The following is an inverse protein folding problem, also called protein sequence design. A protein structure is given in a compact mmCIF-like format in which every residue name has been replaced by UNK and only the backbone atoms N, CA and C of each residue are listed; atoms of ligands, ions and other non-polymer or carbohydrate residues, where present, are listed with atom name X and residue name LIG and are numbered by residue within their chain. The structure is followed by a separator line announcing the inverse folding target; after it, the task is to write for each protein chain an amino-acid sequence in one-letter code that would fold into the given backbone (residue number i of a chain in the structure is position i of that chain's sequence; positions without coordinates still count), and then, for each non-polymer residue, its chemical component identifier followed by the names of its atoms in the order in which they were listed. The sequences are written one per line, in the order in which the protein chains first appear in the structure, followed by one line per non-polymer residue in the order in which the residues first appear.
data_IF_096276209832
#
_entry.id   IF_096276209832
#
_cell.length_a   1.000
_cell.length_b   1.000
_cell.length_c   1.000
_cell.angle_alpha   90.00
_cell.angle_beta   90.00
_cell.angle_gamma   90.00
#
_symmetry.space_group_name_H-M   'P 1'
#
loop_
_entity.id
_entity.type
_entity.pdbx_description
1 polymer ?
#
# COMPACT_ATOMS: atom_id res chain seq x y z
N UNK A 1 -16.75 4.56 10.91
CA UNK A 1 -16.36 3.43 10.00
C UNK A 1 -14.83 3.93 10.28
N UNK A 2 -14.55 2.10 10.41
CA UNK A 2 -12.89 2.09 10.38
C UNK A 2 -12.53 1.70 9.52
N UNK A 3 -11.54 1.99 8.77
CA UNK A 3 -10.39 2.10 7.77
C UNK A 3 -9.44 1.17 7.90
N UNK A 4 -8.84 0.06 7.57
CA UNK A 4 -7.16 -0.18 7.62
C UNK A 4 -6.96 0.12 6.22
N UNK A 5 -5.76 0.70 6.24
CA UNK A 5 -4.96 1.15 5.30
C UNK A 5 -3.58 0.28 5.10
N UNK A 6 -3.28 -1.16 4.28
CA UNK A 6 -1.93 -1.54 4.70
C UNK A 6 -1.24 -1.30 3.42
N UNK A 7 0.22 -0.74 4.08
CA UNK A 7 1.07 -0.91 3.19
C UNK A 7 2.59 -1.33 2.92
N UNK A 8 3.48 -0.72 2.57
CA UNK A 8 4.68 -2.05 2.82
C UNK A 8 6.16 -1.09 3.60
N UNK A 9 5.70 0.00 3.72
CA UNK A 9 6.91 0.24 4.41
C UNK A 9 6.24 1.61 5.23
N UNK A 10 7.20 2.11 6.03
CA UNK A 10 7.22 3.14 7.06
C UNK A 10 7.08 4.91 6.28
N UNK A 11 7.96 4.81 4.77
CA UNK A 11 7.87 5.58 4.10
C UNK A 11 5.93 5.73 3.98
N UNK A 12 5.71 5.20 3.61
CA UNK A 12 3.92 4.98 2.90
C UNK A 12 3.12 5.43 4.02
N UNK A 13 3.22 4.76 5.29
CA UNK A 13 2.95 4.97 6.54
C UNK A 13 2.74 6.50 7.18
N UNK A 14 3.98 7.01 6.88
CA UNK A 14 3.72 8.39 7.50
C UNK A 14 3.09 9.14 6.17
N UNK A 15 3.20 8.47 4.94
CA UNK A 15 2.26 9.50 4.18
C UNK A 15 0.90 9.30 4.26
N UNK A 16 0.26 8.31 4.24
CA UNK A 16 -0.93 7.90 5.18
C UNK A 16 -1.16 8.91 6.48
N UNK A 17 -0.87 8.82 7.06
CA UNK A 17 -0.85 9.50 8.55
C UNK A 17 -1.00 10.92 8.59
N UNK A 18 0.12 11.27 7.49
CA UNK A 18 0.60 12.89 7.60
C UNK A 18 -0.18 13.76 6.61
N UNK A 19 -0.91 12.65 5.28
CA UNK A 19 -0.87 13.30 4.18
C UNK A 19 -2.63 13.16 3.86
N UNK A 20 -3.16 11.38 3.74
CA UNK A 20 -3.97 11.10 3.44
C UNK A 20 -5.13 11.11 4.18
N UNK A 21 -4.73 10.85 5.20
CA UNK A 21 -5.88 10.66 6.94
C UNK A 21 -6.43 12.15 6.71
N UNK A 22 -5.61 12.75 7.02
CA UNK A 22 -5.93 14.42 7.09
C UNK A 22 -6.79 14.78 5.83
N UNK A 23 -6.48 14.56 4.68
CA UNK A 23 -7.35 14.66 3.66
C UNK A 23 -8.64 14.25 3.61
N UNK A 24 -8.93 12.96 3.33
CA UNK A 24 -10.28 12.18 4.11
C UNK A 24 -11.22 12.56 5.07
N UNK A 25 -10.28 13.06 6.31
CA UNK A 25 -10.75 13.28 7.25
C UNK A 25 -12.01 14.87 7.15
N UNK A 26 -11.37 15.95 6.13
CA UNK A 26 -11.73 16.86 5.38
C UNK A 26 -12.73 16.62 4.52
N UNK A 27 -12.84 15.77 3.88
CA UNK A 27 -14.02 15.22 3.08
C UNK A 27 -15.47 14.46 3.43
N UNK A 28 -14.83 14.15 5.05
CA UNK A 28 -15.88 13.36 5.71
C UNK A 28 -16.38 14.50 6.82
N UNK A 29 -17.56 13.40 6.93
CA UNK A 29 -18.06 14.05 8.45
C UNK A 29 -17.14 14.16 9.80
N UNK A 30 -17.48 14.76 10.76
CA UNK A 30 -16.61 14.50 12.17
C UNK A 30 -16.93 12.81 12.88
N UNK A 31 -15.94 11.95 13.25
CA UNK A 31 -16.49 10.95 13.32
C UNK A 31 -17.02 9.85 12.56
N UNK A 32 -16.90 10.01 11.21
CA UNK A 32 -17.58 8.76 10.54
C UNK A 32 -16.73 8.57 10.04
N UNK A 33 -15.12 8.62 10.19
CA UNK A 33 -14.24 7.72 9.62
C UNK A 33 -12.95 7.63 10.53
N UNK A 34 -12.60 6.90 11.07
CA UNK A 34 -11.11 6.43 11.57
C UNK A 34 -10.05 5.24 10.75
N UNK A 35 -8.93 5.80 10.53
CA UNK A 35 -8.20 5.25 9.37
C UNK A 35 -7.19 4.77 10.34
N UNK A 36 -6.32 3.48 10.16
CA UNK A 36 -5.31 3.23 11.01
C UNK A 36 -4.75 2.48 9.79
N UNK A 37 -3.17 2.35 9.91
CA UNK A 37 -2.57 2.08 8.93
C UNK A 37 -1.77 0.83 9.65
N UNK A 38 -1.19 -0.82 9.00
CA UNK A 38 -0.30 -1.32 9.03
C UNK A 38 0.73 -2.00 8.15
N UNK A 39 1.76 -2.01 8.30
CA UNK A 39 2.80 -2.31 7.24
C UNK A 39 2.88 -3.69 7.31
N UNK A 40 3.21 -4.23 6.44
CA UNK A 40 3.14 -5.81 5.74
C UNK A 40 4.56 -6.67 6.04
N UNK A 41 4.87 -7.70 6.97
CA UNK A 41 5.86 -8.40 6.63
C UNK A 41 6.89 -8.28 5.30
N UNK A 42 7.93 -7.15 5.47
CA UNK A 42 8.79 -7.43 4.37
C UNK A 42 9.98 -8.02 4.69
N UNK A 43 10.30 -9.35 3.92
CA UNK A 43 12.09 -9.93 4.03
C UNK A 43 13.01 -9.14 3.92
N UNK A 44 13.46 -8.97 5.03
CA UNK A 44 14.78 -8.69 5.50
C UNK A 44 15.97 -8.89 4.94
N UNK A 45 17.13 -8.63 4.83
CA UNK A 45 18.11 -9.69 3.84
C UNK A 45 19.22 -10.20 5.62
N UNK A 46 20.13 -10.70 5.33
CA UNK A 46 21.15 -11.32 6.48
C UNK A 46 21.96 -9.75 7.35
N UNK A 47 21.73 -8.62 6.51
CA UNK A 47 22.41 -7.51 6.61
C UNK A 47 20.92 -6.34 7.07
N UNK A 48 20.12 -6.97 7.41
CA UNK A 48 18.84 -5.99 7.66
C UNK A 48 18.08 -4.95 6.74
N UNK A 49 18.41 -5.13 5.74
CA UNK A 49 17.89 -4.60 4.69
C UNK A 49 17.08 -5.36 3.86
N UNK A 50 16.10 -4.32 2.92
CA UNK A 50 14.79 -4.75 2.24
C UNK A 50 15.72 -5.64 1.26
N UNK A 51 14.89 -6.54 0.88
CA UNK A 51 15.70 -7.20 -0.42
C UNK A 51 14.72 -7.18 -1.47
N UNK A 52 15.59 -6.81 -2.89
CA UNK A 52 15.05 -6.23 -4.00
C UNK A 52 13.74 -7.36 -4.36
N UNK A 53 12.50 -6.51 -4.43
CA UNK A 53 11.47 -7.46 -4.95
C UNK A 53 10.39 -7.56 -3.57
N UNK A 54 10.22 -6.72 -3.08
CA UNK A 54 8.68 -6.64 -2.43
C UNK A 54 8.62 -7.50 -0.98
N UNK A 55 9.57 -8.67 -0.83
CA UNK A 55 9.12 -9.66 0.66
C UNK A 55 8.72 -10.42 -0.34
N UNK A 56 7.75 -11.15 0.13
CA UNK A 56 7.10 -12.53 -0.29
C UNK A 56 5.49 -12.76 0.30
N UNK A 57 4.80 -12.29 -1.18
CA UNK A 57 3.25 -12.93 -0.90
C UNK A 57 2.74 -13.42 -0.06
N UNK A 58 3.07 -14.56 0.13
CA UNK A 58 2.47 -15.73 0.86
C UNK A 58 2.40 -14.69 2.29
N UNK A 59 3.08 -14.36 3.10
CA UNK A 59 3.68 -13.41 4.51
C UNK A 59 2.62 -12.28 4.31
N UNK A 60 2.31 -11.45 3.06
CA UNK A 60 1.64 -10.55 3.16
C UNK A 60 0.29 -10.66 3.15
N UNK A 61 0.07 -11.92 2.49
CA UNK A 61 -1.45 -12.11 2.20
C UNK A 61 -1.63 -13.22 3.84
N UNK A 62 -0.78 -13.55 4.43
CA UNK A 62 -0.63 -14.24 5.82
C UNK A 62 -1.61 -13.10 6.52
N UNK A 63 -0.84 -12.03 6.50
CA UNK A 63 -0.79 -10.19 7.44
C UNK A 63 -2.50 -9.65 6.99
N UNK A 64 -3.05 -9.57 5.37
CA UNK A 64 -3.76 -9.60 5.52
C UNK A 64 -4.79 -10.30 5.95
N UNK A 65 -4.94 -11.69 5.96
CA UNK A 65 -5.96 -12.47 6.42
C UNK A 65 -6.21 -12.30 7.81
N UNK A 66 -5.07 -12.02 8.39
CA UNK A 66 -4.98 -11.82 10.03
C UNK A 66 -6.04 -10.92 10.35
N UNK A 67 -5.48 -9.47 9.78
CA UNK A 67 -5.98 -8.37 9.99
C UNK A 67 -7.55 -8.41 9.71
N UNK A 68 -8.23 -9.03 8.62
CA UNK A 68 -9.23 -9.22 7.76
C UNK A 68 -10.47 -9.59 8.87
N UNK A 69 -9.72 -10.85 9.71
CA UNK A 69 -10.45 -11.92 10.62
C UNK A 69 -10.87 -10.65 11.57
N UNK A 70 -10.50 -9.57 12.10
CA UNK A 70 -10.73 -8.72 12.81
C UNK A 70 -12.67 -8.59 12.52
N UNK A 71 -13.72 -8.30 13.59
CA UNK A 71 -15.03 -8.29 13.19
C UNK A 71 -15.20 -7.12 12.10
N UNK A 72 -14.59 -5.72 12.65
CA UNK A 72 -14.78 -4.36 12.21
C UNK A 72 -14.08 -3.91 11.34
N UNK A 73 -14.70 -3.51 10.34
CA UNK A 73 -13.97 -2.27 9.71
C UNK A 73 -13.70 -2.87 8.03
N UNK A 74 -13.67 -1.71 7.06
CA UNK A 74 -13.18 -2.20 5.60
C UNK A 74 -11.65 -2.02 5.68
N UNK A 75 -10.89 -3.04 4.54
CA UNK A 75 -9.57 -2.99 4.51
C UNK A 75 -9.14 -2.24 2.85
N UNK A 76 -7.80 -1.87 2.61
CA UNK A 76 -7.30 -1.37 1.49
C UNK A 76 -5.98 -1.65 1.91
N UNK A 77 -5.51 -1.94 0.14
CA UNK A 77 -3.94 -1.94 0.53
C UNK A 77 -3.52 -0.42 -0.25
N UNK A 78 -2.02 0.17 -0.09
CA UNK A 78 -1.07 1.15 -0.90
C UNK A 78 0.07 0.66 -1.05
N UNK A 79 0.35 -0.48 -2.13
CA UNK A 79 1.30 -1.20 -2.45
C UNK A 79 1.54 -0.48 -3.47
N UNK A 80 2.98 -0.32 -3.77
CA UNK A 80 3.71 0.10 -5.12
C UNK A 80 3.91 -0.82 -6.02
N UNK A 81 3.16 -0.70 -7.38
CA UNK A 81 3.14 -1.85 -8.25
C UNK A 81 4.52 -2.45 -8.85
N UNK A 82 5.56 -1.42 -8.65
CA UNK A 82 7.28 -1.82 -9.14
C UNK A 82 7.88 -2.49 -7.65
N UNK A 83 6.90 -1.96 -6.35
CA UNK A 83 7.32 -2.79 -4.76
C UNK A 83 6.89 -4.46 -5.19
N UNK A 84 5.90 -4.87 -5.75
CA UNK A 84 5.13 -5.91 -5.81
C UNK A 84 6.15 -7.15 -5.29
N UNK A 85 6.03 -8.19 -4.53
CA UNK A 85 6.69 -9.22 -4.29
C UNK A 85 6.32 -10.27 -5.77
N UNK A 86 7.55 -10.91 -5.69
CA UNK A 86 7.76 -11.82 -7.42
C UNK A 86 7.18 -12.85 -7.44
N UNK A 87 6.66 -13.49 -6.10
CA UNK A 87 5.30 -15.00 -6.42
C UNK A 87 3.98 -13.94 -5.94
N UNK A 88 4.16 -12.24 -6.17
CA UNK A 88 2.67 -12.02 -6.04
C UNK A 88 1.58 -12.27 -7.33
N UNK A 89 0.46 -13.02 -7.08
CA UNK A 89 -0.45 -13.70 -7.81
C UNK A 89 -0.65 -12.88 -9.53
N UNK A 90 -0.17 -13.80 -10.60
CA UNK A 90 -0.26 -13.27 -11.93
C UNK A 90 0.63 -11.93 -12.45
N UNK A 91 1.87 -11.82 -10.99
CA UNK A 91 2.65 -10.34 -11.36
C UNK A 91 3.73 -10.76 -12.51
N UNK A 92 4.01 -12.18 -12.97
CA UNK A 92 4.51 -12.79 -14.25
C UNK A 92 3.92 -12.34 -15.38
N UNK A 93 2.59 -12.19 -15.62
CA UNK A 93 1.84 -12.33 -16.73
C UNK A 93 1.71 -10.87 -17.00
N UNK A 94 1.90 -10.20 -15.93
CA UNK A 94 1.72 -8.82 -15.88
C UNK A 94 2.52 -8.00 -16.97
N UNK A 95 4.01 -8.57 -16.72
CA UNK A 95 5.47 -7.72 -17.63
C UNK A 95 5.12 -7.59 -19.02
N UNK A 96 4.42 -8.62 -19.47
CA UNK A 96 3.82 -8.72 -20.86
C UNK A 96 2.58 -7.67 -21.16
N UNK A 97 2.12 -6.78 -20.45
CA UNK A 97 1.08 -5.69 -20.80
C UNK A 97 1.40 -4.21 -20.70
N UNK A 98 1.80 -3.92 -21.73
CA UNK A 98 1.80 -2.61 -21.97
C UNK A 98 0.87 -1.28 -21.27
N UNK A 99 -0.18 -1.83 -21.26
CA UNK A 99 -1.34 -0.81 -20.52
C UNK A 99 -1.33 -1.24 -18.86
N UNK A 100 -0.49 -0.26 -18.38
CA UNK A 100 -0.15 0.06 -17.00
C UNK A 100 -1.53 0.02 -16.67
N UNK A 101 -2.59 0.36 -16.80
CA UNK A 101 -3.78 0.73 -16.28
C UNK A 101 -4.49 -1.32 -15.98
N UNK A 102 -4.76 -1.54 -17.22
CA UNK A 102 -5.06 -2.84 -16.89
C UNK A 102 -4.10 -3.84 -16.33
N UNK A 103 -3.13 -4.09 -16.30
CA UNK A 103 -1.89 -4.28 -15.00
C UNK A 103 -2.37 -4.21 -13.88
N UNK A 104 -2.95 -3.21 -13.55
CA UNK A 104 -2.54 -2.66 -11.91
C UNK A 104 -4.05 -3.32 -11.86
N UNK A 105 -5.50 -3.25 -12.34
CA UNK A 105 -6.81 -3.92 -12.49
C UNK A 105 -7.32 -5.40 -12.40
N UNK A 106 -5.87 -6.00 -12.98
CA UNK A 106 -5.75 -7.57 -13.66
C UNK A 106 -5.12 -7.90 -11.86
N UNK A 107 -3.67 -7.20 -11.30
CA UNK A 107 -3.37 -7.29 -9.94
C UNK A 107 -3.90 -7.20 -9.02
N UNK A 108 -5.17 -6.14 -8.66
CA UNK A 108 -5.39 -5.62 -8.05
C UNK A 108 -6.89 -7.14 -7.86
N UNK A 109 -7.45 -7.23 -8.75
CA UNK A 109 -8.53 -8.71 -9.18
C UNK A 109 -8.05 -9.91 -8.49
N UNK A 110 -6.24 -10.11 -8.58
CA UNK A 110 -6.21 -11.46 -8.11
C UNK A 110 -5.63 -11.56 -7.06
N UNK A 111 -5.67 -9.89 -6.38
CA UNK A 111 -5.43 -9.96 -5.10
C UNK A 111 -6.34 -10.11 -3.98
N UNK A 112 -7.63 -9.40 -4.56
CA UNK A 112 -9.13 -9.49 -4.13
C UNK A 112 -9.79 -11.17 -4.11
N UNK A 113 -9.39 -11.54 -5.22
CA UNK A 113 -10.05 -13.01 -4.80
C UNK A 113 -9.21 -14.34 -4.01
N UNK A 114 -7.47 -13.64 -4.09
CA UNK A 114 -6.80 -14.37 -3.04
C UNK A 114 -7.13 -14.09 -1.70
N UNK A 115 -7.66 -12.76 -1.11
CA UNK A 115 -7.80 -12.26 0.33
C UNK A 115 -9.76 -13.06 0.06
N UNK A 116 -10.16 -12.85 -0.61
CA UNK A 116 -11.84 -13.43 -0.68
C UNK A 116 -12.72 -12.69 0.27
N UNK A 117 -12.66 -11.54 0.51
CA UNK A 117 -13.45 -11.44 1.77
C UNK A 117 -13.77 -9.41 1.15
N UNK A 118 -15.44 -9.72 1.13
CA UNK A 118 -16.17 -8.74 0.44
C UNK A 118 -15.40 -6.99 1.04
N UNK A 119 -15.05 -7.21 2.20
CA UNK A 119 -14.98 -5.15 3.01
C UNK A 119 -13.27 -5.43 2.46
N UNK A 120 -12.79 -6.11 1.69
CA UNK A 120 -11.65 -5.75 1.36
C UNK A 120 -11.45 -5.44 -0.28
N UNK A 121 -10.95 -3.80 -0.10
CA UNK A 121 -10.84 -3.42 -1.79
C UNK A 121 -9.23 -2.84 -1.60
N UNK A 122 -8.47 -4.19 -2.38
CA UNK A 122 -7.06 -3.71 -3.22
C UNK A 122 -6.95 -2.27 -3.32
N UNK A 123 -5.98 -2.11 -3.02
CA UNK A 123 -5.57 -0.28 -4.46
C UNK A 123 -4.07 -0.35 -4.57
N UNK A 124 -3.65 -0.83 -5.81
CA UNK A 124 -2.39 -1.21 -6.26
C UNK A 124 -1.99 0.33 -6.52
N UNK A 125 -0.41 1.41 -6.29
CA UNK A 125 -0.33 2.81 -6.78
C UNK A 125 0.43 2.35 -7.81
N UNK A 126 -0.09 3.27 -9.39
CA UNK A 126 0.67 3.00 -10.35
C UNK A 126 1.82 3.73 -10.66
N UNK A 127 1.79 4.69 -10.00
CA UNK A 127 2.68 6.51 -10.64
C UNK A 127 3.94 6.12 -9.32
N UNK A 128 4.97 6.28 -9.55
CA UNK A 128 5.66 6.71 -8.41
C UNK A 128 5.12 7.75 -7.72
N UNK A 129 5.48 7.62 -6.29
CA UNK A 129 4.89 8.10 -5.06
C UNK A 129 5.22 9.39 -5.06
N UNK A 130 6.48 9.63 -5.97
CA UNK A 130 7.24 11.44 -5.84
C UNK A 130 5.68 11.56 -6.56
N UNK A 131 5.26 11.68 -7.90
CA UNK A 131 4.52 12.37 -8.95
C UNK A 131 2.91 12.61 -8.08
N UNK A 132 2.58 11.87 -7.02
CA UNK A 132 0.92 12.05 -6.37
C UNK A 132 1.85 13.00 -5.42
N UNK A 133 2.81 13.10 -4.66
CA UNK A 133 3.41 14.14 -3.96
C UNK A 133 3.97 15.46 -4.59
N UNK A 134 4.32 15.39 -5.77
CA UNK A 134 4.46 17.14 -6.65
C UNK A 134 3.47 17.05 -6.81
N UNK A 135 2.52 16.70 -7.53
CA UNK A 135 0.50 16.90 -7.38
C UNK A 135 0.13 17.45 -6.64
N UNK A 136 0.23 17.20 -5.52
CA UNK A 136 -0.27 17.40 -4.00
C UNK A 136 0.32 19.13 -3.67
N UNK A 137 1.43 19.84 -4.36
CA UNK A 137 2.08 21.36 -4.18
C UNK A 137 1.52 21.52 -2.92
N UNK A 138 2.51 21.50 -1.97
CA UNK A 138 2.96 22.43 -0.84
C UNK A 138 3.64 20.89 0.22
N UNK A 139 3.46 19.71 0.27
CA UNK A 139 3.90 19.02 1.45
C UNK A 139 5.71 18.40 1.01
N UNK A 140 5.77 18.82 -0.28
CA UNK A 140 7.18 17.89 -0.84
C UNK A 140 8.77 18.03 0.22
N UNK A 141 8.47 18.99 0.79
CA UNK A 141 9.92 19.49 2.31
C UNK A 141 9.52 18.40 2.68
N UNK A 142 8.26 18.65 3.87
CA UNK A 142 8.07 17.85 5.13
C UNK A 142 7.86 16.15 4.59
N UNK A 143 8.12 16.17 3.71
CA UNK A 143 8.79 14.28 3.24
C UNK A 143 10.12 13.96 3.02
N UNK A 144 10.46 14.99 2.35
CA UNK A 144 11.55 14.68 2.18
C UNK A 144 13.09 15.11 2.98
N UNK A 145 12.49 15.77 4.43
CA UNK A 145 12.91 15.92 5.42
C UNK A 145 13.36 14.64 6.16
N UNK A 146 12.74 14.01 5.82
CA UNK A 146 12.67 12.31 6.52
C UNK A 146 13.65 11.35 6.16
N UNK A 147 14.16 11.19 4.84
CA UNK A 147 15.26 10.12 4.74
C UNK A 147 16.67 11.33 4.36
N UNK A 148 17.95 11.39 4.86
CA UNK A 148 19.07 11.47 4.39
C UNK A 148 19.79 12.23 3.12
N UNK A 149 19.49 13.58 3.86
CA UNK A 149 20.66 14.65 3.47
C UNK A 149 21.90 14.52 4.13
N UNK A 150 22.44 13.29 4.01
CA UNK A 150 23.61 12.55 4.98
C UNK A 150 24.72 12.02 4.20
N UNK A 151 24.98 12.59 3.30
CA UNK A 151 25.52 12.13 2.30
C UNK A 151 26.02 13.38 1.16
#
# INVERSE_FOLDING_TARGET
MLLFIVVEGQTEEKFVKQMLAPHLYRMTQPGCLDIRTMIVTTSRDALGLKRRGGGNWGKWLSDLKRLIDKPQGRFTTMFDLYGLPRDFPRVAESFGDSDTVRRVEMLEQAMADAVGDRRFIPYIQRHEFEALVLAALDPLELLLEGDDLAG
#
